data_IF_151730401429
#
_entry.id   IF_151730401429
#
_cell.length_a   1.000
_cell.length_b   1.000
_cell.length_c   1.000
_cell.angle_alpha   90.00
_cell.angle_beta   90.00
_cell.angle_gamma   90.00
#
_symmetry.space_group_name_H-M   'P 1'
#
loop_
_entity.id
_entity.type
_entity.pdbx_description
1 polymer ?
#
# COMPACT_ATOMS: atom_id res chain seq x y z
N UNK A 1 62.35 -77.61 12.02
CA UNK A 1 62.06 -78.03 13.38
C UNK A 1 60.97 -79.07 13.58
N UNK A 2 61.25 -80.27 12.84
CA UNK A 2 61.03 -81.39 13.39
C UNK A 2 60.05 -81.28 14.79
N UNK A 3 58.71 -82.89 14.34
CA UNK A 3 59.09 -84.36 14.09
C UNK A 3 57.88 -85.19 14.14
N UNK A 4 58.25 -85.91 12.97
CA UNK A 4 57.57 -86.85 12.97
C UNK A 4 56.21 -87.65 12.99
N UNK A 5 56.03 -88.50 12.17
CA UNK A 5 56.35 -90.03 12.04
C UNK A 5 54.90 -91.14 12.18
N UNK A 6 54.41 -91.45 11.46
CA UNK A 6 54.42 -92.95 10.73
C UNK A 6 53.88 -93.85 12.43
N UNK A 7 53.41 -94.69 12.01
CA UNK A 7 52.74 -96.08 11.24
C UNK A 7 51.96 -97.36 11.67
N UNK A 8 51.28 -98.15 11.35
CA UNK A 8 50.99 -99.37 10.96
C UNK A 8 50.02 -99.65 12.25
N UNK A 9 48.75 -100.22 11.95
CA UNK A 9 48.90 -101.66 11.88
C UNK A 9 48.11 -102.99 12.89
N UNK A 10 47.20 -103.61 12.77
CA UNK A 10 46.91 -105.14 13.22
C UNK A 10 45.49 -104.66 14.55
N UNK A 11 44.91 -105.68 14.48
CA UNK A 11 44.02 -106.46 13.70
C UNK A 11 42.83 -106.93 14.68
N UNK A 12 42.08 -107.77 14.38
CA UNK A 12 41.18 -108.74 15.02
C UNK A 12 40.15 -107.69 16.31
N UNK A 13 38.48 -107.85 15.53
CA UNK A 13 37.58 -109.28 15.28
C UNK A 13 37.32 -109.33 16.89
N UNK A 14 36.68 -109.07 17.46
CA UNK A 14 35.85 -109.26 18.57
C UNK A 14 34.78 -108.32 19.03
N UNK A 15 33.08 -108.55 18.48
CA UNK A 15 31.87 -108.72 18.91
C UNK A 15 31.36 -107.62 19.82
N UNK A 16 30.31 -106.76 19.29
CA UNK A 16 28.99 -107.32 19.60
C UNK A 16 29.03 -106.58 21.08
N UNK A 17 28.92 -105.60 21.80
CA UNK A 17 28.01 -105.37 23.10
C UNK A 17 27.55 -103.71 22.52
N UNK A 18 26.04 -103.95 22.59
CA UNK A 18 25.23 -102.56 22.73
C UNK A 18 25.36 -101.89 24.16
N UNK A 19 25.72 -100.37 23.74
CA UNK A 19 25.62 -99.13 24.75
C UNK A 19 25.13 -98.20 24.33
N UNK A 20 24.24 -97.46 24.20
CA UNK A 20 22.92 -96.49 24.43
C UNK A 20 23.75 -95.72 25.06
N UNK A 21 24.88 -94.33 24.96
CA UNK A 21 25.02 -93.80 25.47
C UNK A 21 24.70 -92.52 25.57
N UNK A 22 23.84 -91.31 26.08
CA UNK A 22 23.61 -90.18 25.44
C UNK A 22 24.87 -88.96 26.04
N UNK A 23 25.46 -88.47 24.60
CA UNK A 23 26.29 -87.22 25.01
C UNK A 23 25.64 -86.29 24.50
N UNK A 24 25.43 -84.86 25.18
CA UNK A 24 24.78 -83.60 25.09
C UNK A 24 25.83 -82.99 23.68
N UNK A 25 25.36 -83.06 22.47
CA UNK A 25 25.71 -82.16 20.95
C UNK A 25 25.69 -80.66 21.61
N UNK A 26 26.66 -80.75 20.69
CA UNK A 26 27.70 -78.87 21.01
C UNK A 26 26.31 -77.69 20.80
N UNK A 27 26.25 -77.17 21.40
CA UNK A 27 25.47 -76.05 21.42
C UNK A 27 25.73 -75.18 20.31
N UNK A 28 24.80 -75.58 19.14
CA UNK A 28 24.50 -74.43 17.95
C UNK A 28 25.17 -72.98 17.92
N UNK A 29 25.99 -72.65 17.75
CA UNK A 29 26.58 -71.24 17.41
C UNK A 29 25.13 -70.34 16.90
N UNK A 30 25.11 -69.19 17.19
CA UNK A 30 23.71 -68.61 16.91
C UNK A 30 24.30 -68.29 15.25
N UNK A 31 23.39 -68.41 14.56
CA UNK A 31 23.85 -68.51 13.07
C UNK A 31 23.52 -67.46 12.66
N UNK A 32 24.57 -66.53 12.26
CA UNK A 32 24.64 -64.81 12.20
C UNK A 32 23.87 -64.87 11.07
N UNK A 33 22.75 -64.01 11.08
CA UNK A 33 21.81 -63.75 9.73
C UNK A 33 22.37 -63.10 9.02
N UNK A 34 22.59 -63.18 7.73
CA UNK A 34 23.69 -62.80 6.41
C UNK A 34 22.71 -60.98 6.24
N UNK A 35 23.88 -60.30 7.12
CA UNK A 35 23.75 -58.95 6.72
C UNK A 35 23.02 -58.56 5.83
N UNK A 36 22.14 -57.69 5.66
CA UNK A 36 21.92 -57.17 4.56
C UNK A 36 22.21 -56.08 3.81
N UNK A 37 22.43 -56.08 2.87
CA UNK A 37 23.11 -54.68 1.92
C UNK A 37 22.43 -54.02 2.14
N UNK A 38 22.59 -52.72 2.68
CA UNK A 38 21.90 -51.17 2.82
C UNK A 38 23.03 -50.32 2.16
N UNK A 39 21.87 -49.56 1.22
CA UNK A 39 22.69 -48.14 0.99
C UNK A 39 22.28 -47.13 1.96
N UNK A 40 23.38 -46.37 2.45
CA UNK A 40 23.69 -45.33 3.20
C UNK A 40 23.99 -43.97 2.67
N UNK A 41 23.81 -42.45 3.12
CA UNK A 41 24.40 -41.37 2.61
C UNK A 41 24.38 -40.62 3.98
N UNK A 42 25.77 -40.04 4.48
CA UNK A 42 25.49 -38.98 5.24
C UNK A 42 24.88 -37.65 5.64
N UNK A 43 24.24 -37.15 6.86
CA UNK A 43 23.60 -36.25 6.82
C UNK A 43 24.46 -34.54 6.53
N UNK A 44 24.27 -33.83 6.64
CA UNK A 44 24.98 -32.52 6.24
C UNK A 44 24.07 -31.34 6.80
N UNK A 45 24.48 -30.77 7.64
CA UNK A 45 23.17 -29.47 7.70
C UNK A 45 24.19 -28.61 6.89
N UNK A 46 23.11 -27.71 6.30
CA UNK A 46 23.05 -26.46 5.65
C UNK A 46 21.93 -25.34 6.07
N UNK A 47 22.43 -24.23 5.34
CA UNK A 47 20.97 -23.35 5.89
C UNK A 47 19.72 -23.85 4.49
N UNK A 48 18.45 -24.15 4.92
CA UNK A 48 17.94 -24.16 4.06
C UNK A 48 16.72 -22.58 4.03
N UNK A 49 16.70 -21.61 2.64
CA UNK A 49 15.89 -20.55 2.86
C UNK A 49 14.38 -20.95 2.39
N UNK A 50 13.42 -20.70 2.71
CA UNK A 50 12.37 -21.17 2.73
C UNK A 50 11.91 -19.68 1.56
N UNK A 51 12.10 -19.80 0.39
CA UNK A 51 11.18 -18.78 -0.53
C UNK A 51 9.87 -19.45 -0.83
N UNK A 52 8.80 -18.28 -0.56
CA UNK A 52 7.41 -17.97 -0.72
C UNK A 52 7.34 -17.13 -1.82
N UNK A 53 6.80 -17.45 -2.81
CA UNK A 53 6.49 -16.55 -4.15
C UNK A 53 5.21 -16.60 -4.18
N UNK A 54 4.21 -14.94 -3.64
CA UNK A 54 3.06 -14.75 -3.73
C UNK A 54 2.42 -14.20 -5.04
N UNK A 55 1.37 -14.24 -5.75
CA UNK A 55 0.82 -13.00 -6.53
C UNK A 55 0.49 -12.46 -6.22
N UNK A 56 -0.35 -11.10 -6.53
CA UNK A 56 -0.83 -10.57 -6.32
C UNK A 56 -1.26 -9.06 -7.31
N UNK A 57 -2.10 -8.17 -7.26
CA UNK A 57 -2.10 -7.80 -8.15
C UNK A 57 -1.97 -6.12 -7.46
N UNK A 58 -1.48 -5.17 -8.71
CA UNK A 58 -1.30 -3.25 -8.36
C UNK A 58 -2.48 -2.78 -8.12
N UNK A 59 -2.74 -1.73 -7.48
CA UNK A 59 -3.67 -0.44 -7.30
C UNK A 59 -2.81 0.85 -7.24
N UNK A 60 -3.70 1.63 -7.57
CA UNK A 60 -3.41 2.64 -7.47
C UNK A 60 -3.19 3.22 -5.82
N UNK A 61 -2.41 4.00 -5.61
CA UNK A 61 -2.21 4.27 -4.29
C UNK A 61 -3.26 5.09 -4.18
N UNK A 62 -3.56 6.58 -4.20
CA UNK A 62 -5.04 7.15 -4.60
C UNK A 62 -5.13 7.58 -5.35
N UNK A 63 -6.79 7.25 -5.77
CA UNK A 63 -7.37 7.64 -7.08
C UNK A 63 -8.11 9.02 -6.83
N UNK A 64 -8.26 10.38 -7.16
CA UNK A 64 -8.74 11.60 -7.34
C UNK A 64 -9.92 11.93 -8.54
N UNK A 65 -11.29 12.52 -7.86
CA UNK A 65 -12.27 12.71 -9.15
C UNK A 65 -12.38 13.92 -8.95
N UNK A 66 -11.68 14.36 -10.01
CA UNK A 66 -11.59 16.23 -9.81
C UNK A 66 -13.62 16.59 -10.61
N UNK A 67 -14.02 17.76 -9.78
CA UNK A 67 -15.24 18.12 -10.46
C UNK A 67 -15.31 19.64 -10.37
N UNK A 68 -15.90 20.82 -11.15
CA UNK A 68 -15.83 21.89 -11.46
C UNK A 68 -16.74 22.72 -10.23
N UNK A 69 -16.37 23.57 -9.26
CA UNK A 69 -17.12 24.03 -8.61
C UNK A 69 -17.97 25.40 -9.12
N UNK A 70 -17.92 25.60 -10.03
CA UNK A 70 -18.46 26.65 -10.91
C UNK A 70 -19.36 26.15 -12.11
N UNK A 71 -20.50 26.40 -12.45
CA UNK A 71 -20.80 25.90 -13.80
C UNK A 71 -20.55 26.67 -15.10
N UNK A 72 -20.07 26.42 -16.07
CA UNK A 72 -19.52 27.05 -17.18
C UNK A 72 -19.39 26.18 -18.40
N UNK A 73 -18.87 27.41 -19.57
CA UNK A 73 -18.57 26.23 -20.58
C UNK A 73 -17.07 26.28 -20.75
N UNK A 74 -16.49 25.03 -20.82
CA UNK A 74 -14.69 24.77 -20.67
C UNK A 74 -14.76 25.95 -22.39
N UNK A 75 -13.70 26.52 -21.84
CA UNK A 75 -13.07 27.40 -22.93
C UNK A 75 -11.63 26.44 -23.60
N UNK A 76 -10.75 25.81 -22.62
CA UNK A 76 -9.62 25.32 -22.88
C UNK A 76 -9.44 23.74 -22.03
N UNK A 77 -9.00 22.61 -22.44
CA UNK A 77 -8.39 21.53 -21.87
C UNK A 77 -7.18 21.59 -22.45
N UNK A 78 -6.10 21.74 -21.88
CA UNK A 78 -5.01 21.34 -22.08
C UNK A 78 -3.90 20.54 -22.06
N UNK A 79 -4.76 19.10 -21.27
CA UNK A 79 -3.96 17.80 -21.08
C UNK A 79 -5.05 16.97 -22.12
N UNK A 80 -4.71 15.69 -21.86
CA UNK A 80 -5.27 14.68 -22.34
C UNK A 80 -4.89 13.68 -21.26
N UNK A 81 -5.73 12.52 -21.93
CA UNK A 81 -5.83 10.93 -20.63
C UNK A 81 -4.28 10.37 -21.14
N UNK A 82 -3.41 10.15 -19.92
CA UNK A 82 -2.43 9.66 -19.76
C UNK A 82 -1.31 10.68 -19.62
N UNK A 83 -1.93 12.01 -20.05
CA UNK A 83 -0.49 13.05 -19.13
C UNK A 83 -0.30 13.14 -17.46
N UNK A 84 1.02 13.44 -17.24
CA UNK A 84 1.35 13.54 -15.58
C UNK A 84 1.40 15.05 -15.58
N UNK A 85 0.68 15.10 -14.57
CA UNK A 85 0.33 16.74 -13.92
C UNK A 85 1.06 16.75 -12.67
N UNK A 86 1.34 17.72 -11.77
CA UNK A 86 1.60 18.34 -10.63
C UNK A 86 0.78 18.84 -9.96
N UNK A 87 0.40 18.72 -9.09
CA UNK A 87 -0.29 19.20 -7.66
C UNK A 87 -0.27 20.94 -8.27
N UNK A 88 -1.36 21.58 -8.36
CA UNK A 88 -1.48 23.27 -8.79
C UNK A 88 -1.58 23.48 -10.52
N UNK A 89 -1.58 22.25 -11.17
CA UNK A 89 -1.41 22.45 -12.25
C UNK A 89 -2.58 22.98 -12.91
N UNK A 90 -3.16 23.81 -14.16
CA UNK A 90 -4.36 24.13 -14.68
C UNK A 90 -5.11 23.17 -15.54
N UNK A 91 -5.81 22.12 -15.05
CA UNK A 91 -6.52 21.03 -15.96
C UNK A 91 -7.23 21.61 -16.87
N UNK A 92 -8.35 22.53 -16.27
CA UNK A 92 -9.49 23.21 -17.49
C UNK A 92 -9.06 24.29 -17.06
N UNK A 93 -9.97 25.17 -18.39
CA UNK A 93 -10.01 26.57 -17.96
C UNK A 93 -11.23 26.86 -18.85
N UNK A 94 -12.34 27.43 -17.85
CA UNK A 94 -13.70 27.89 -17.89
C UNK A 94 -14.40 28.93 -18.35
N UNK A 95 -15.15 29.24 -19.15
CA UNK A 95 -15.25 30.93 -19.78
C UNK A 95 -15.66 31.68 -18.47
N UNK A 96 -14.65 32.90 -18.42
CA UNK A 96 -14.69 33.44 -17.32
C UNK A 96 -15.79 35.25 -17.90
N UNK A 97 -16.03 35.34 -18.97
CA UNK A 97 -16.66 36.55 -19.23
C UNK A 97 -17.49 36.92 -18.43
N UNK A 98 -18.60 36.37 -18.48
CA UNK A 98 -20.01 36.54 -17.46
C UNK A 98 -19.08 37.25 -15.96
N UNK A 99 -18.83 36.07 -16.05
CA UNK A 99 -19.11 36.12 -14.49
C UNK A 99 -17.34 37.42 -14.46
N UNK A 100 -16.47 38.07 -15.37
CA UNK A 100 -16.25 39.13 -15.12
C UNK A 100 -16.63 40.21 -15.18
N UNK A 101 -17.43 40.82 -15.78
CA UNK A 101 -18.77 41.60 -16.14
C UNK A 101 -19.21 41.80 -14.59
N UNK A 102 -19.67 40.23 -14.57
CA UNK A 102 -20.46 40.44 -12.74
C UNK A 102 -19.55 41.04 -11.60
N UNK A 103 -18.43 40.51 -11.49
CA UNK A 103 -17.29 41.00 -10.74
C UNK A 103 -17.14 42.50 -10.72
N UNK A 104 -17.15 43.02 -11.98
CA UNK A 104 -16.71 44.61 -12.31
C UNK A 104 -17.85 45.48 -11.71
N UNK A 105 -19.39 44.74 -12.05
CA UNK A 105 -20.61 45.28 -11.85
C UNK A 105 -20.64 45.70 -10.16
N UNK A 106 -20.02 44.68 -9.15
CA UNK A 106 -20.20 44.26 -7.67
C UNK A 106 -19.22 45.53 -7.29
N UNK A 107 -17.67 45.28 -7.95
CA UNK A 107 -16.73 46.69 -7.58
C UNK A 107 -17.37 47.73 -7.37
N UNK A 108 -17.74 48.11 -8.44
CA UNK A 108 -18.55 49.82 -9.15
C UNK A 108 -19.76 49.77 -7.59
N UNK A 109 -20.21 48.78 -7.48
CA UNK A 109 -21.28 49.06 -6.56
C UNK A 109 -20.49 49.19 -4.72
N UNK A 110 -19.45 48.36 -4.72
CA UNK A 110 -19.09 48.66 -3.80
C UNK A 110 -18.30 50.12 -3.30
N UNK A 111 -17.34 50.61 -4.21
CA UNK A 111 -16.74 51.83 -4.40
C UNK A 111 -18.13 52.87 -4.46
N UNK A 112 -19.43 52.44 -4.87
CA UNK A 112 -20.64 53.65 -4.59
C UNK A 112 -20.85 53.35 -2.96
N UNK A 113 -21.01 52.51 -2.38
CA UNK A 113 -21.07 52.60 -1.28
C UNK A 113 -20.07 53.17 -0.10
N UNK A 114 -18.99 52.44 -0.44
CA UNK A 114 -17.66 53.20 -0.16
C UNK A 114 -17.75 54.98 0.06
N UNK A 115 -18.25 55.74 -0.87
CA UNK A 115 -18.17 56.63 -1.15
C UNK A 115 -19.33 57.35 -0.48
N UNK A 116 -20.50 56.64 -0.49
CA UNK A 116 -21.52 57.06 0.05
C UNK A 116 -21.47 57.40 1.46
N UNK A 117 -20.91 56.12 1.96
CA UNK A 117 -20.88 56.21 3.66
C UNK A 117 -19.92 57.20 4.47
N UNK A 118 -18.59 57.65 3.60
CA UNK A 118 -18.00 58.38 3.33
C UNK A 118 -18.15 59.86 3.56
N UNK A 119 -19.25 60.16 2.68
CA UNK A 119 -20.02 61.24 2.89
C UNK A 119 -20.58 61.63 3.89
N UNK A 120 -21.68 60.51 4.34
CA UNK A 120 -22.67 60.44 5.39
C UNK A 120 -21.92 60.89 6.51
N UNK A 121 -20.62 60.22 6.32
CA UNK A 121 -19.45 60.46 7.91
C UNK A 121 -19.44 61.92 8.04
N UNK A 122 -19.15 62.18 6.78
CA UNK A 122 -18.82 63.83 6.91
C UNK A 122 -20.34 64.74 7.58
N UNK A 123 -20.89 64.28 6.56
CA UNK A 123 -22.34 65.04 6.98
C UNK A 123 -23.08 64.69 8.77
N UNK A 124 -22.68 63.65 9.44
CA UNK A 124 -23.09 63.52 10.78
C UNK A 124 -22.07 64.22 11.68
N UNK A 125 -21.06 64.49 11.03
CA UNK A 125 -20.25 65.68 11.93
C UNK A 125 -20.82 66.76 12.21
N UNK A 126 -21.65 67.51 11.07
CA UNK A 126 -21.87 68.63 10.75
C UNK A 126 -23.40 68.73 10.92
N UNK A 127 -23.95 67.57 11.85
CA UNK A 127 -25.68 67.07 12.68
C UNK A 127 -26.44 67.52 11.48
N UNK A 128 -26.46 67.19 9.91
CA UNK A 128 -26.73 67.16 8.38
C UNK A 128 -27.85 66.08 8.39
N UNK A 129 -27.16 64.97 8.92
CA UNK A 129 -27.91 63.61 8.78
C UNK A 129 -28.07 62.88 10.22
N UNK A 130 -28.77 61.82 10.04
CA UNK A 130 -29.31 60.82 11.08
C UNK A 130 -28.12 59.81 11.66
N UNK A 131 -28.27 59.26 12.76
CA UNK A 131 -27.14 58.14 12.98
C UNK A 131 -27.63 56.62 12.31
N UNK A 132 -29.12 57.02 12.19
CA UNK A 132 -30.09 55.61 11.60
C UNK A 132 -29.56 55.89 9.80
N UNK A 133 -29.30 57.03 9.28
CA UNK A 133 -29.05 56.61 8.08
C UNK A 133 -27.66 56.14 8.01
N UNK A 134 -26.55 56.51 8.50
CA UNK A 134 -24.99 56.48 8.58
C UNK A 134 -25.07 54.83 9.12
N UNK A 135 -26.39 54.24 9.77
CA UNK A 135 -25.98 52.76 10.38
C UNK A 135 -26.28 52.15 8.83
N UNK A 136 -27.52 52.41 8.11
CA UNK A 136 -28.16 51.73 7.47
C UNK A 136 -26.85 51.76 5.75
N UNK A 137 -26.04 53.59 5.92
CA UNK A 137 -25.04 52.98 4.53
C UNK A 137 -24.08 52.27 5.13
N UNK A 138 -23.22 52.07 6.21
CA UNK A 138 -22.58 50.77 6.89
C UNK A 138 -22.81 49.78 6.55
N UNK A 139 -24.13 49.13 6.71
CA UNK A 139 -24.98 48.05 6.36
C UNK A 139 -24.81 47.89 4.70
N UNK A 140 -25.20 48.73 3.96
CA UNK A 140 -25.19 48.68 2.56
C UNK A 140 -23.49 48.43 2.22
N UNK A 141 -22.70 49.35 2.80
CA UNK A 141 -21.00 48.91 2.61
C UNK A 141 -20.88 47.09 3.01
N UNK A 142 -21.08 47.08 4.11
CA UNK A 142 -20.98 45.89 3.94
C UNK A 142 -21.68 44.37 2.85
N UNK A 143 -22.88 44.47 2.69
CA UNK A 143 -23.62 43.67 1.69
C UNK A 143 -23.31 43.96 0.38
N UNK A 144 -22.76 45.17 -0.14
CA UNK A 144 -21.71 45.49 -1.03
C UNK A 144 -20.16 44.80 -0.94
N UNK A 145 -19.67 45.20 0.08
CA UNK A 145 -18.31 44.15 0.58
C UNK A 145 -18.35 42.41 0.49
N UNK A 146 -19.75 41.72 0.85
CA UNK A 146 -19.69 40.72 0.55
C UNK A 146 -20.15 40.05 -0.62
N UNK A 147 -20.94 40.74 -1.52
CA UNK A 147 -21.50 40.28 -2.89
C UNK A 147 -19.70 39.79 -3.84
N UNK A 148 -19.02 41.73 -3.84
CA UNK A 148 -18.08 41.50 -4.08
C UNK A 148 -17.02 40.18 -4.22
N UNK A 149 -16.54 39.90 -2.39
CA UNK A 149 -15.86 38.81 -2.70
C UNK A 149 -16.60 38.00 -3.05
N UNK A 150 -17.75 37.14 -3.30
CA UNK A 150 -18.44 36.08 -3.48
C UNK A 150 -18.06 36.21 -4.98
N UNK A 151 -18.47 37.00 -5.74
CA UNK A 151 -18.18 36.77 -7.04
C UNK A 151 -16.79 36.78 -7.50
N UNK A 152 -15.68 37.77 -5.99
CA UNK A 152 -14.14 37.35 -7.16
C UNK A 152 -13.80 35.34 -6.52
N UNK A 153 -14.75 35.01 -5.74
CA UNK A 153 -14.40 33.89 -5.44
C UNK A 153 -14.87 32.84 -6.68
N UNK A 154 -15.68 33.15 -7.15
CA UNK A 154 -16.26 32.38 -8.01
C UNK A 154 -15.48 32.52 -9.26
N UNK A 155 -14.67 33.55 -9.92
CA UNK A 155 -13.80 33.74 -10.63
C UNK A 155 -12.70 32.64 -10.66
N UNK A 156 -12.15 32.48 -9.56
CA UNK A 156 -11.11 32.01 -8.77
C UNK A 156 -11.26 30.19 -9.29
N UNK A 157 -12.31 30.19 -9.45
CA UNK A 157 -12.67 28.73 -9.98
C UNK A 157 -12.89 28.12 -11.26
N UNK A 158 -12.78 29.16 -12.32
CA UNK A 158 -12.77 29.43 -13.67
C UNK A 158 -11.76 29.28 -13.95
#
# INVERSE_FOLDING_TARGET
MQLGKTVFLAGGLALLLSGCGTEPAPSPKPKSRPAHLVEVAPVRQGALALQLVRTGTLRASREVRIFNQVDGRIERLPYYQGDRVAQGTLLVVLDRTLLAAEQAKAEAQLKQAESDLQRLRGLVREQLVSEEELARARTALQVAQAEARLLRTRLNYT
#
